data_IF_564817001940
#
_entry.id   IF_564817001940
#
_cell.length_a   1.000
_cell.length_b   1.000
_cell.length_c   1.000
_cell.angle_alpha   90.00
_cell.angle_beta   90.00
_cell.angle_gamma   90.00
#
_symmetry.space_group_name_H-M   'P 1'
#
loop_
_entity.id
_entity.type
_entity.pdbx_description
1 polymer ?
#
# COMPACT_ATOMS: atom_id res chain seq x y z
N UNK A 1 3.37 6.60 22.72
CA UNK A 1 4.36 7.23 23.12
C UNK A 1 5.56 6.51 21.84
N UNK A 2 5.60 7.62 20.91
CA UNK A 2 7.05 7.53 20.34
C UNK A 2 8.04 7.82 21.33
N UNK A 3 9.04 7.16 21.30
CA UNK A 3 10.19 6.35 22.21
C UNK A 3 11.40 7.88 21.00
N UNK A 4 11.54 8.51 21.62
CA UNK A 4 13.01 9.84 21.52
C UNK A 4 14.41 8.86 21.71
N UNK A 5 14.87 8.82 21.02
CA UNK A 5 16.57 7.93 20.77
C UNK A 5 17.84 9.31 20.58
N UNK A 6 19.10 8.89 20.87
CA UNK A 6 20.29 10.02 20.54
C UNK A 6 20.94 9.27 19.42
N UNK A 7 21.24 9.87 18.37
CA UNK A 7 21.91 9.73 17.32
C UNK A 7 23.33 10.39 17.15
N UNK A 8 24.19 9.71 16.81
CA UNK A 8 25.53 10.51 16.32
C UNK A 8 25.12 10.72 15.19
N UNK A 9 25.90 12.37 15.41
CA UNK A 9 25.67 13.29 14.22
C UNK A 9 27.38 13.61 13.73
N UNK A 10 27.80 14.58 13.09
CA UNK A 10 29.30 15.27 12.37
C UNK A 10 29.16 16.18 13.65
N UNK A 11 28.34 17.16 14.64
CA UNK A 11 27.70 18.00 15.07
C UNK A 11 27.54 17.52 16.17
N UNK A 12 27.42 16.19 16.62
CA UNK A 12 27.26 15.65 18.66
C UNK A 12 26.04 14.82 18.25
N UNK A 13 25.23 14.66 19.51
CA UNK A 13 24.52 13.92 19.85
C UNK A 13 23.18 14.78 19.63
N UNK A 14 22.25 14.10 18.50
CA UNK A 14 20.55 15.08 18.43
C UNK A 14 20.13 13.89 19.12
N UNK A 15 18.79 14.70 19.30
CA UNK A 15 17.99 13.81 20.03
C UNK A 15 16.80 13.64 18.56
N UNK A 16 16.79 12.45 18.07
CA UNK A 16 15.54 11.98 17.14
C UNK A 16 14.35 11.18 17.51
N UNK A 17 13.61 10.99 17.07
CA UNK A 17 12.13 10.13 17.23
C UNK A 17 12.81 9.18 16.37
N UNK A 18 12.16 7.97 16.93
CA UNK A 18 12.17 6.42 15.45
C UNK A 18 11.98 6.56 14.90
N UNK A 19 10.71 7.20 14.62
CA UNK A 19 10.47 7.14 13.08
C UNK A 19 11.15 7.74 11.97
N UNK A 20 11.57 8.89 12.53
CA UNK A 20 12.29 9.55 11.86
C UNK A 20 13.92 8.98 11.25
N UNK A 21 13.77 8.09 12.36
CA UNK A 21 15.52 7.22 11.64
C UNK A 21 15.21 6.49 10.76
N UNK A 22 13.92 5.82 10.89
CA UNK A 22 13.23 4.67 9.93
C UNK A 22 13.33 5.54 8.37
N UNK A 23 12.54 6.59 8.86
CA UNK A 23 12.74 7.37 7.79
C UNK A 23 14.19 8.06 6.70
N UNK A 24 14.86 8.17 7.68
CA UNK A 24 16.07 8.28 7.25
C UNK A 24 17.07 7.25 6.49
N UNK A 25 16.42 5.78 6.99
CA UNK A 25 16.62 4.59 6.54
C UNK A 25 15.64 4.34 4.91
N UNK A 26 15.35 5.26 4.98
CA UNK A 26 14.30 5.17 3.36
C UNK A 26 13.08 4.54 3.80
N UNK A 27 12.35 4.33 5.01
CA UNK A 27 11.38 3.93 4.98
C UNK A 27 10.21 4.64 5.43
N UNK A 28 9.10 3.98 5.19
CA UNK A 28 7.44 4.55 5.34
C UNK A 28 6.65 3.72 5.98
N UNK A 29 6.16 4.18 6.74
CA UNK A 29 5.16 3.26 7.75
C UNK A 29 3.81 3.69 6.76
N UNK A 30 2.56 2.85 6.40
CA UNK A 30 1.48 2.82 6.10
C UNK A 30 0.77 2.34 7.53
N UNK A 31 0.67 2.61 8.07
CA UNK A 31 -0.31 1.80 8.78
C UNK A 31 -1.34 2.69 9.54
N UNK A 32 -3.11 1.33 9.86
CA UNK A 32 -4.08 1.75 10.07
C UNK A 32 -4.81 2.51 8.91
N UNK A 33 -6.00 3.21 8.81
CA UNK A 33 -6.80 3.43 8.01
C UNK A 33 -6.50 4.60 6.73
N UNK A 34 -6.07 4.43 5.36
CA UNK A 34 -5.80 5.26 4.49
C UNK A 34 -6.80 5.95 4.42
N UNK A 35 -6.65 7.51 5.30
CA UNK A 35 -7.02 8.86 4.56
C UNK A 35 -6.45 9.69 3.34
N UNK A 36 -6.92 10.09 3.57
CA UNK A 36 -6.43 11.64 2.70
C UNK A 36 -5.51 12.53 3.73
N UNK A 37 -5.11 12.29 4.93
CA UNK A 37 -4.39 13.05 5.84
C UNK A 37 -2.89 11.96 5.56
N UNK A 38 -3.15 10.86 5.85
CA UNK A 38 -2.13 9.70 6.00
C UNK A 38 -1.63 9.95 4.10
N UNK A 39 -2.42 9.80 3.03
CA UNK A 39 -1.90 9.93 1.90
C UNK A 39 -1.22 10.80 1.40
N UNK A 40 -1.29 12.44 1.86
CA UNK A 40 -0.66 13.53 1.95
C UNK A 40 0.55 13.03 2.76
N UNK A 41 1.26 12.83 3.66
CA UNK A 41 1.89 12.15 4.23
C UNK A 41 2.71 11.52 3.88
N UNK A 42 2.20 10.28 2.83
CA UNK A 42 3.20 9.66 2.81
C UNK A 42 3.57 9.80 1.28
N UNK A 43 2.60 10.29 0.04
CA UNK A 43 2.92 11.24 -1.18
C UNK A 43 4.32 11.93 -0.54
N UNK A 44 4.57 12.99 0.67
CA UNK A 44 5.12 13.69 0.85
C UNK A 44 6.96 13.22 1.18
N UNK A 45 6.29 12.26 2.16
CA UNK A 45 7.37 11.57 2.37
C UNK A 45 7.84 10.77 1.11
N UNK A 46 7.81 10.15 0.27
CA UNK A 46 7.63 9.40 -1.49
C UNK A 46 9.13 10.55 -2.11
N UNK A 47 8.01 11.27 -1.79
CA UNK A 47 8.23 12.92 -3.11
C UNK A 47 9.86 13.47 -2.33
N UNK A 48 9.94 13.59 -0.94
CA UNK A 48 11.38 13.81 -0.78
C UNK A 48 12.28 12.72 -0.61
N UNK A 49 12.19 11.75 -0.61
CA UNK A 49 12.90 10.64 -0.12
C UNK A 49 13.59 10.58 -1.75
N UNK A 50 12.68 10.96 -2.85
CA UNK A 50 12.73 10.36 -4.06
C UNK A 50 13.67 11.62 -5.00
N UNK A 51 13.89 12.96 -4.24
CA UNK A 51 14.24 14.09 -4.62
C UNK A 51 16.10 13.69 -4.18
N UNK A 52 16.29 13.27 -2.81
CA UNK A 52 17.53 13.10 -2.48
C UNK A 52 18.77 11.75 -3.27
N UNK A 53 17.67 10.77 -3.46
CA UNK A 53 18.78 9.58 -4.46
C UNK A 53 17.39 8.75 -4.78
N UNK A 54 18.00 7.68 -6.03
CA UNK A 54 17.21 6.59 -6.70
C UNK A 54 17.17 5.44 -6.10
N UNK A 55 17.84 5.44 -5.07
CA UNK A 55 17.82 3.88 -3.94
C UNK A 55 16.45 3.86 -3.59
N UNK A 56 16.21 2.24 -3.22
CA UNK A 56 14.64 1.98 -3.29
C UNK A 56 14.04 2.70 -1.89
N UNK A 57 12.90 2.53 -1.99
CA UNK A 57 12.23 3.33 -0.82
C UNK A 57 11.06 2.08 -0.45
N UNK A 58 11.49 1.56 0.47
CA UNK A 58 10.74 0.37 1.81
C UNK A 58 9.23 1.38 2.44
N UNK A 59 8.55 -0.38 2.09
CA UNK A 59 6.84 0.44 2.99
C UNK A 59 6.61 -0.62 3.41
N UNK A 60 6.40 -0.08 5.08
CA UNK A 60 5.74 -1.39 5.71
C UNK A 60 4.26 -0.97 5.52
N UNK A 61 3.44 -2.02 5.48
CA UNK A 61 2.15 -2.01 5.56
C UNK A 61 1.09 -2.37 6.30
N UNK A 62 0.46 -2.06 7.10
CA UNK A 62 -0.38 -2.77 8.24
C UNK A 62 -1.51 -2.14 8.31
N UNK A 63 -2.64 -2.40 7.04
CA UNK A 63 -3.82 -1.40 7.25
C UNK A 63 -4.91 -2.17 6.52
N UNK A 64 -6.33 -1.97 6.97
CA UNK A 64 -7.01 -2.55 7.07
C UNK A 64 -7.68 -1.77 5.43
N UNK A 65 -6.76 -1.32 4.58
CA UNK A 65 -7.66 -0.10 3.80
C UNK A 65 -8.13 1.28 3.93
N UNK A 66 -8.87 1.88 3.17
CA UNK A 66 -9.69 3.04 3.47
C UNK A 66 -10.00 3.81 2.10
N UNK A 67 -9.86 4.80 2.11
CA UNK A 67 -10.42 5.88 1.21
C UNK A 67 -9.68 5.28 -0.26
N UNK A 68 -10.41 4.90 -1.02
CA UNK A 68 -9.70 4.80 -2.83
C UNK A 68 -8.86 5.72 -3.22
N UNK A 69 -9.62 7.00 -3.31
CA UNK A 69 -9.09 8.39 -3.33
C UNK A 69 -7.70 8.61 -3.57
N UNK A 70 -7.67 8.36 -1.59
CA UNK A 70 -6.31 8.60 -0.95
C UNK A 70 -5.36 7.48 -1.36
N UNK A 71 -6.02 5.75 -1.63
CA UNK A 71 -4.63 5.22 -2.25
C UNK A 71 -4.30 5.76 -3.64
N UNK A 72 -4.79 6.12 -4.19
CA UNK A 72 -4.87 6.25 -5.28
C UNK A 72 -3.69 7.32 -6.08
N UNK A 73 -3.82 8.57 -4.92
CA UNK A 73 -3.34 9.32 -5.00
C UNK A 73 -1.37 8.63 -4.68
N UNK A 74 -1.14 7.96 -3.65
CA UNK A 74 -0.16 7.31 -2.97
C UNK A 74 -0.19 6.09 -4.47
N UNK A 75 -0.71 5.60 -5.15
CA UNK A 75 0.16 4.77 -6.19
C UNK A 75 0.48 5.70 -7.66
N UNK A 76 -0.36 6.49 -7.72
CA UNK A 76 0.74 7.75 -8.82
C UNK A 76 1.63 8.34 -8.07
N UNK A 77 2.12 8.53 -7.29
CA UNK A 77 3.39 9.28 -6.52
C UNK A 77 4.27 8.17 -6.38
N UNK A 78 4.17 6.66 -6.35
CA UNK A 78 4.81 6.04 -6.85
C UNK A 78 5.27 5.53 -8.60
N UNK A 79 4.53 5.78 -9.01
CA UNK A 79 4.88 5.72 -10.23
C UNK A 79 5.49 6.76 -10.72
N UNK A 80 5.06 7.96 -10.65
CA UNK A 80 5.79 9.16 -10.96
C UNK A 80 7.78 9.34 -9.86
N UNK A 81 7.92 8.47 -8.91
CA UNK A 81 9.03 9.06 -8.51
C UNK A 81 10.27 8.67 -8.78
N UNK A 82 10.49 7.24 -9.82
CA UNK A 82 11.67 7.23 -10.12
C UNK A 82 12.32 6.34 -9.29
N UNK A 83 11.80 5.55 -8.00
CA UNK A 83 12.59 4.39 -7.15
C UNK A 83 11.93 3.26 -7.56
N UNK A 84 12.80 2.27 -7.03
CA UNK A 84 11.87 1.21 -7.09
C UNK A 84 11.43 1.66 -5.46
N UNK A 85 10.31 0.80 -5.61
CA UNK A 85 9.37 0.91 -4.14
C UNK A 85 8.94 -0.49 -4.05
N UNK A 86 9.93 -1.25 -2.71
CA UNK A 86 9.84 -2.32 -2.04
C UNK A 86 8.48 -2.07 -1.07
N UNK A 87 7.91 -2.94 -0.80
CA UNK A 87 6.45 -3.44 -0.13
C UNK A 87 6.91 -4.67 1.12
N UNK A 88 6.36 -4.22 2.35
CA UNK A 88 6.40 -5.39 3.20
C UNK A 88 4.92 -4.97 3.85
N UNK A 89 4.25 -6.09 3.87
CA UNK A 89 3.27 -6.30 4.67
C UNK A 89 3.41 -7.16 5.93
N UNK A 90 3.10 -6.54 7.07
CA UNK A 90 3.09 -7.12 8.32
C UNK A 90 1.70 -6.70 9.16
N UNK A 91 1.28 -8.35 10.02
CA UNK A 91 -0.01 -8.41 10.00
C UNK A 91 -0.88 -8.62 9.09
N UNK A 92 -1.78 -7.42 8.78
CA UNK A 92 -2.62 -7.31 7.65
C UNK A 92 -2.67 -6.09 6.56
N UNK A 93 -2.86 -6.79 5.33
CA UNK A 93 -2.94 -5.73 4.01
C UNK A 93 -4.69 -6.17 3.07
N UNK A 94 -5.52 -5.10 3.55
CA UNK A 94 -6.76 -5.43 3.19
C UNK A 94 -7.70 -4.33 2.36
N UNK A 95 -8.07 -4.45 1.17
CA UNK A 95 -8.72 -3.68 0.23
C UNK A 95 -7.85 -3.21 0.02
N UNK A 96 -7.67 -1.29 -0.19
CA UNK A 96 -6.78 -0.55 -0.89
C UNK A 96 -5.40 -0.61 0.19
N UNK A 97 -5.38 -1.56 0.99
CA UNK A 97 -3.69 -1.78 1.65
C UNK A 97 -3.55 -2.84 0.83
N UNK A 98 -3.90 -3.94 0.20
CA UNK A 98 -3.49 -4.81 -0.52
C UNK A 98 -3.23 -4.58 -2.14
N UNK A 99 -3.93 -3.42 -2.26
CA UNK A 99 -3.68 -3.06 -3.49
C UNK A 99 -2.31 -2.26 -3.66
N UNK A 100 -1.89 -1.40 -2.73
CA UNK A 100 -1.17 -0.57 -2.20
C UNK A 100 0.16 -1.71 -2.33
N UNK A 101 0.20 -2.63 -1.50
CA UNK A 101 0.90 -3.55 -0.88
C UNK A 101 1.73 -4.36 -2.40
N UNK A 102 0.68 -5.34 -3.25
CA UNK A 102 0.77 -5.64 -4.56
C UNK A 102 1.53 -4.52 -5.43
N UNK A 103 1.36 -3.44 -5.58
CA UNK A 103 1.75 -2.32 -6.61
C UNK A 103 3.46 -2.02 -6.17
N UNK A 104 3.86 -2.79 -5.19
CA UNK A 104 5.42 -2.31 -4.95
C UNK A 104 6.20 -3.02 -6.34
N UNK A 105 7.34 -2.87 -6.66
CA UNK A 105 8.70 -3.05 -7.38
C UNK A 105 8.34 -4.45 -7.35
N UNK A 106 7.93 -5.39 -9.07
CA UNK A 106 8.01 -6.56 -8.74
C UNK A 106 9.57 -7.37 -8.45
N UNK A 107 9.38 -8.69 -7.58
CA UNK A 107 10.77 -9.31 -7.20
C UNK A 107 10.46 -8.20 -5.88
N UNK A 108 10.13 -7.15 -5.29
CA UNK A 108 10.51 -6.54 -4.12
C UNK A 108 9.20 -6.52 -3.14
N UNK A 109 7.97 -7.40 -3.48
CA UNK A 109 7.02 -7.50 -2.68
C UNK A 109 6.99 -8.52 -1.37
N UNK A 110 6.97 -8.01 -0.54
CA UNK A 110 7.11 -9.11 0.49
C UNK A 110 6.15 -9.22 1.54
N UNK A 111 5.78 -10.70 2.35
CA UNK A 111 4.79 -10.30 3.01
C UNK A 111 5.85 -11.30 4.67
N UNK A 112 4.80 -10.72 5.59
CA UNK A 112 5.17 -11.56 6.74
C UNK A 112 5.08 -12.80 6.82
N UNK A 113 5.87 -13.96 7.80
CA UNK A 113 5.23 -15.40 7.37
C UNK A 113 3.88 -15.72 8.11
N UNK A 114 3.25 -14.10 9.07
CA UNK A 114 2.39 -14.56 10.33
C UNK A 114 1.25 -13.02 9.17
N UNK A 115 1.14 -12.89 8.19
CA UNK A 115 0.91 -11.58 7.48
C UNK A 115 -0.19 -12.20 6.64
N UNK A 116 -1.60 -11.48 6.28
CA UNK A 116 -2.84 -11.90 5.80
C UNK A 116 -3.09 -11.01 4.35
N UNK A 117 -3.56 -11.87 3.55
CA UNK A 117 -3.98 -9.68 2.52
C UNK A 117 -5.43 -10.21 2.37
N UNK A 118 -6.20 -9.29 1.70
CA UNK A 118 -7.63 -9.18 1.52
C UNK A 118 -7.81 -8.54 0.39
N UNK A 119 -8.02 -9.22 -1.24
CA UNK A 119 -8.85 -8.37 -1.90
C UNK A 119 -10.05 -8.36 -1.63
N UNK A 120 -11.22 -7.75 -2.52
CA UNK A 120 -12.07 -6.84 -2.31
C UNK A 120 -13.12 -6.14 -3.25
N UNK A 121 -14.35 -5.89 -3.13
CA UNK A 121 -14.67 -5.02 -4.37
C UNK A 121 -14.58 -3.74 -3.18
N UNK A 122 -14.68 -2.10 -4.25
CA UNK A 122 -15.17 -1.31 -3.57
C UNK A 122 -16.27 -0.96 -2.76
N UNK A 123 -16.14 -0.65 -1.56
CA UNK A 123 -17.66 -0.27 -1.09
C UNK A 123 -17.67 0.96 -1.21
N UNK A 124 -19.58 1.17 -1.30
CA UNK A 124 -20.10 2.39 -1.42
C UNK A 124 -21.40 2.17 -1.69
N UNK A 125 -22.30 3.09 -1.16
CA UNK A 125 -23.65 3.52 -1.12
C UNK A 125 -24.37 4.75 -2.05
N UNK A 126 -25.49 4.86 -2.09
CA UNK A 126 -26.25 5.82 -2.80
C UNK A 126 -27.44 6.29 -1.50
N UNK A 127 -28.20 7.17 -1.62
CA UNK A 127 -29.02 7.47 -1.33
C UNK A 127 -29.72 8.64 -2.32
N UNK A 128 -30.68 8.95 -2.44
CA UNK A 128 -31.69 10.54 -2.52
C UNK A 128 -32.66 10.20 -4.40
N UNK A 129 -32.27 10.93 -5.26
CA UNK A 129 -32.86 10.81 -6.43
C UNK A 129 -32.59 9.60 -7.29
N UNK A 130 -33.36 8.85 -7.69
CA UNK A 130 -32.88 8.16 -8.96
C UNK A 130 -31.75 8.09 -9.88
N UNK A 131 -32.03 9.15 -10.62
CA UNK A 131 -30.68 9.62 -11.22
C UNK A 131 -29.51 9.58 -10.52
N UNK A 132 -29.35 10.14 -9.10
CA UNK A 132 -28.46 10.14 -8.37
C UNK A 132 -27.95 9.20 -8.26
N UNK A 133 -28.64 8.08 -7.61
CA UNK A 133 -28.22 6.70 -7.70
C UNK A 133 -27.31 5.93 -8.58
N UNK A 134 -28.28 6.06 -9.82
CA UNK A 134 -27.49 5.55 -10.95
C UNK A 134 -26.25 6.08 -11.34
N UNK A 135 -25.72 7.54 -11.16
CA UNK A 135 -24.70 8.06 -11.29
C UNK A 135 -23.49 7.53 -10.34
N UNK A 136 -24.28 7.54 -9.43
CA UNK A 136 -23.37 6.72 -8.04
C UNK A 136 -23.34 5.47 -8.61
N UNK A 137 -24.19 4.41 -8.39
CA UNK A 137 -23.71 3.04 -9.26
C UNK A 137 -22.59 3.32 -10.17
N UNK A 138 -22.69 3.77 -11.57
CA UNK A 138 -21.86 3.88 -12.80
C UNK A 138 -20.57 4.17 -11.96
N UNK A 139 -20.72 5.26 -10.94
CA UNK A 139 -19.19 5.82 -10.35
C UNK A 139 -18.09 4.62 -9.83
N UNK A 140 -18.93 4.17 -9.06
CA UNK A 140 -18.01 2.63 -7.95
C UNK A 140 -18.28 2.10 -9.02
N UNK A 141 -18.78 1.56 -9.92
CA UNK A 141 -18.48 0.71 -11.02
C UNK A 141 -17.22 0.69 -12.10
N UNK A 142 -16.87 2.11 -12.11
CA UNK A 142 -15.47 2.72 -13.04
C UNK A 142 -14.74 2.41 -12.14
N UNK A 143 -14.75 2.67 -10.91
CA UNK A 143 -13.86 2.85 -9.33
C UNK A 143 -13.14 1.29 -9.59
N UNK A 144 -14.08 0.24 -9.29
CA UNK A 144 -14.07 -1.31 -9.43
C UNK A 144 -13.07 -1.69 -10.68
N UNK A 145 -13.63 -1.13 -11.40
CA UNK A 145 -12.81 -1.79 -13.17
C UNK A 145 -11.76 -1.32 -13.12
N UNK A 146 -10.73 0.27 -12.24
CA UNK A 146 -9.60 0.83 -12.39
C UNK A 146 -8.75 -0.63 -11.27
N UNK A 147 -9.71 -0.42 -10.23
CA UNK A 147 -8.69 -1.39 -9.29
C UNK A 147 -8.62 -2.85 -9.62
N UNK A 148 -9.29 -3.52 -10.04
CA UNK A 148 -9.64 -4.65 -11.18
C UNK A 148 -7.69 -4.81 -11.71
N UNK A 149 -7.49 -3.70 -13.00
CA UNK A 149 -7.03 -3.84 -13.94
C UNK A 149 -5.57 -3.81 -13.00
N UNK A 150 -5.56 -2.77 -12.00
CA UNK A 150 -4.03 -2.68 -11.36
C UNK A 150 -3.88 -4.06 -10.95
N UNK A 151 -5.08 -4.85 -9.75
CA UNK A 151 -4.80 -5.73 -9.16
C UNK A 151 -4.60 -7.33 -10.23
N UNK A 152 -4.95 -7.06 -11.46
CA UNK A 152 -4.27 -8.09 -12.82
C UNK A 152 -3.34 -7.65 -13.44
N UNK A 153 -2.78 -6.15 -13.20
CA UNK A 153 -1.22 -6.16 -13.52
C UNK A 153 -0.61 -6.67 -13.10
N UNK A 154 -0.56 -6.50 -11.56
CA UNK A 154 0.32 -6.92 -10.40
C UNK A 154 0.34 -8.33 -10.04
N UNK A 155 -0.72 -9.55 -10.11
CA UNK A 155 -0.45 -10.71 -10.09
C UNK A 155 -0.58 -11.39 -11.67
N UNK A 156 -0.36 -11.01 -12.43
CA UNK A 156 -0.53 -11.54 -13.54
C UNK A 156 -1.95 -12.46 -14.31
N UNK A 157 -3.26 -12.38 -13.38
CA UNK A 157 -4.25 -12.86 -13.25
C UNK A 157 -4.61 -12.05 -14.39
N UNK A 158 -5.82 -12.93 -14.87
CA UNK A 158 -6.70 -12.41 -15.68
C UNK A 158 -7.94 -11.38 -15.22
N UNK A 159 -8.70 -10.16 -15.86
CA UNK A 159 -9.13 -9.57 -14.99
C UNK A 159 -10.80 -10.23 -14.77
N UNK A 160 -11.14 -11.27 -15.55
CA UNK A 160 -12.04 -12.13 -15.06
C UNK A 160 -11.63 -12.57 -14.02
N UNK A 161 -10.63 -13.52 -13.46
CA UNK A 161 -10.56 -13.67 -12.54
C UNK A 161 -10.10 -13.43 -11.03
N UNK A 162 -9.84 -11.94 -11.30
CA UNK A 162 -9.94 -10.66 -10.19
C UNK A 162 -11.40 -9.99 -10.05
N UNK A 163 -12.03 -10.26 -10.84
CA UNK A 163 -13.41 -10.15 -10.60
C UNK A 163 -14.14 -10.82 -9.83
N UNK A 164 -13.87 -12.28 -10.17
CA UNK A 164 -14.80 -13.49 -9.73
C UNK A 164 -14.08 -13.06 -8.38
N UNK A 165 -13.05 -13.20 -7.62
CA UNK A 165 -12.34 -13.17 -6.97
C UNK A 165 -12.73 -12.38 -5.61
N UNK A 166 -12.54 -10.83 -5.96
CA UNK A 166 -13.34 -9.74 -5.79
C UNK A 166 -14.66 -9.22 -5.34
N UNK A 167 -15.51 -10.21 -5.73
CA UNK A 167 -16.92 -9.92 -5.43
C UNK A 167 -17.33 -10.36 -3.75
N UNK A 168 -16.69 -10.92 -2.94
CA UNK A 168 -16.67 -10.91 -1.53
C UNK A 168 -15.33 -10.71 -0.96
N UNK A 169 -14.81 -10.58 0.67
CA UNK A 169 -13.88 -10.69 0.39
C UNK A 169 -12.87 -12.16 0.88
N UNK A 170 -12.03 -11.91 -0.43
CA UNK A 170 -11.23 -12.90 -0.36
C UNK A 170 -9.60 -12.91 0.14
N UNK A 171 -9.69 -13.75 1.39
CA UNK A 171 -8.86 -13.30 2.11
C UNK A 171 -7.23 -14.61 2.24
N UNK A 172 -6.23 -14.54 1.71
CA UNK A 172 -4.95 -15.13 1.32
C UNK A 172 -3.88 -14.82 2.69
N UNK A 173 -3.75 -16.01 3.25
CA UNK A 173 -2.65 -15.91 4.27
C UNK A 173 -1.23 -16.11 3.01
N UNK A 174 0.03 -15.50 4.23
CA UNK A 174 1.12 -15.58 3.22
C UNK A 174 1.84 -16.13 2.41
N UNK A 175 1.58 -17.62 2.24
CA UNK A 175 1.96 -18.10 0.82
C UNK A 175 0.91 -18.82 -0.26
N UNK A 176 -0.45 -18.37 0.48
CA UNK A 176 -1.66 -18.11 -0.58
C UNK A 176 -1.88 -16.59 -1.38
N UNK A 177 -1.00 -15.59 -0.74
CA UNK A 177 -0.63 -14.02 -1.25
C UNK A 177 0.58 -14.36 -2.42
N UNK A 178 1.73 -15.24 -2.28
CA UNK A 178 2.77 -15.48 -2.70
C UNK A 178 2.22 -15.90 -4.21
N UNK A 179 1.43 -17.25 -4.18
CA UNK A 179 0.62 -18.09 -5.17
C UNK A 179 -0.31 -17.62 -5.76
N UNK A 180 -0.54 -16.20 -5.51
CA UNK A 180 -1.32 -15.31 -6.12
C UNK A 180 -0.88 -14.18 -7.00
N UNK A 181 0.05 -14.03 -6.47
CA UNK A 181 1.09 -13.13 -6.75
C UNK A 181 0.47 -11.20 -6.63
N UNK A 182 0.26 -11.77 -4.98
CA UNK A 182 -0.09 -10.25 -4.64
C UNK A 182 1.08 -9.87 -4.05
N UNK A 183 1.91 -10.86 -3.64
CA UNK A 183 3.30 -10.68 -2.85
C UNK A 183 4.72 -11.35 -3.85
N UNK A 184 5.90 -11.32 -3.37
CA UNK A 184 6.83 -12.25 -4.22
C UNK A 184 7.31 -13.42 -2.98
N UNK A 185 7.64 -12.70 -2.17
CA UNK A 185 8.57 -13.62 -0.85
C UNK A 185 8.37 -13.57 0.24
N UNK A 186 8.20 -14.72 1.11
CA UNK A 186 8.44 -14.10 2.66
C UNK A 186 9.19 -12.99 3.13
N UNK A 187 9.28 -12.33 3.90
CA UNK A 187 9.98 -11.24 4.18
C UNK A 187 10.63 -11.91 5.50
N UNK A 188 12.28 -11.99 5.30
CA UNK A 188 12.92 -12.94 6.40
C UNK A 188 13.32 -12.02 7.03
N UNK A 189 13.25 -10.78 7.08
CA UNK A 189 14.00 -9.44 7.73
C UNK A 189 14.19 -8.21 7.04
N UNK A 190 15.10 -7.19 8.01
CA UNK A 190 15.43 -6.24 7.36
C UNK A 190 17.21 -6.59 7.48
N UNK A 191 17.63 -6.52 5.93
CA UNK A 191 19.06 -6.59 6.28
C UNK A 191 19.60 -5.02 6.86
N UNK A 192 20.89 -5.16 7.45
CA UNK A 192 21.63 -4.54 8.62
C UNK A 192 22.47 -2.81 7.77
#
# INVERSE_FOLDING_TARGET
>A
MVPTIKVATSSGMMASDIYSEEYARRKIYITGEITDALSTDVCAQISALASQSKEDITRIIQSPGGSVSAGMAILDTMDACGCDISTVVMGVAASMGAVLASSGTKGKRFIGSNAEMMIHQALGGASGQTADILRTAEHIQRINKRLYNILAKNTGKSYKKICADCDRDYYLDSQAAINYGLADEIFEGFEE
#
